data_IF_755879622218
#
_entry.id   IF_755879622218
#
_cell.length_a   1.000
_cell.length_b   1.000
_cell.length_c   1.000
_cell.angle_alpha   90.00
_cell.angle_beta   90.00
_cell.angle_gamma   90.00
#
_symmetry.space_group_name_H-M   'P 1'
#
loop_
_entity.id
_entity.type
_entity.pdbx_description
1 polymer ?
#
# COMPACT_ATOMS: atom_id res chain seq x y z
N UNK A 1 18.83 8.10 24.94
CA UNK A 1 19.76 7.65 23.97
C UNK A 1 18.56 6.60 23.18
N UNK A 2 18.40 6.90 21.72
CA UNK A 2 17.68 6.30 21.06
C UNK A 2 18.35 5.14 20.26
N UNK A 3 17.67 4.04 20.17
CA UNK A 3 18.14 2.67 19.54
C UNK A 3 18.13 3.12 17.96
N UNK A 4 19.80 2.90 17.74
CA UNK A 4 19.78 2.72 16.04
C UNK A 4 18.96 1.83 15.81
N UNK A 5 18.40 2.22 14.53
CA UNK A 5 17.78 1.45 13.59
C UNK A 5 18.74 0.04 12.84
N UNK A 6 18.40 -0.65 13.17
CA UNK A 6 18.84 -2.11 13.46
C UNK A 6 18.50 -2.70 11.55
N UNK A 7 19.54 -3.60 11.08
CA UNK A 7 19.50 -3.81 9.97
C UNK A 7 18.81 -5.47 10.06
N UNK A 8 17.79 -6.16 8.94
CA UNK A 8 17.79 -7.39 9.40
C UNK A 8 18.41 -8.37 8.81
N UNK A 9 19.84 -8.09 8.92
CA UNK A 9 20.48 -9.56 8.25
C UNK A 9 21.25 -10.32 9.84
N UNK A 10 21.73 -11.36 8.99
CA UNK A 10 22.80 -12.29 10.14
C UNK A 10 23.42 -11.16 11.03
N UNK A 11 23.36 -11.56 12.65
CA UNK A 11 24.16 -10.56 13.14
C UNK A 11 25.64 -11.23 13.00
N UNK A 12 26.43 -10.72 12.70
CA UNK A 12 28.22 -11.50 12.13
C UNK A 12 29.00 -11.85 14.07
N UNK A 13 28.73 -10.76 14.63
CA UNK A 13 29.45 -10.75 16.14
C UNK A 13 28.77 -11.81 16.63
N UNK A 14 29.29 -12.82 17.06
CA UNK A 14 28.50 -13.96 17.68
C UNK A 14 28.06 -14.06 19.12
N UNK A 15 28.82 -13.77 20.15
CA UNK A 15 27.99 -12.95 21.66
C UNK A 15 26.83 -11.68 21.44
N UNK A 16 27.09 -11.08 20.64
CA UNK A 16 25.78 -10.09 20.26
C UNK A 16 24.75 -10.72 19.38
N UNK A 17 24.96 -11.77 18.67
CA UNK A 17 23.86 -12.62 18.43
C UNK A 17 23.17 -13.42 19.21
N UNK A 18 23.66 -13.90 19.80
CA UNK A 18 23.68 -14.66 21.15
C UNK A 18 22.61 -14.11 22.02
N UNK A 19 22.90 -12.44 22.51
CA UNK A 19 22.39 -12.33 23.54
C UNK A 19 20.94 -11.57 22.94
N UNK A 20 21.28 -11.08 21.63
CA UNK A 20 19.57 -10.49 21.03
C UNK A 20 19.04 -12.41 20.56
N UNK A 21 19.42 -13.06 20.55
CA UNK A 21 18.77 -14.30 20.17
C UNK A 21 17.93 -14.57 21.50
N UNK A 22 18.50 -14.83 22.70
CA UNK A 22 17.39 -14.53 24.02
C UNK A 22 16.83 -13.36 24.28
N UNK A 23 17.11 -12.13 23.90
CA UNK A 23 16.29 -11.45 24.16
C UNK A 23 14.96 -11.35 23.38
N UNK A 24 15.01 -11.06 21.67
CA UNK A 24 14.33 -11.19 20.88
C UNK A 24 13.09 -12.54 20.86
N UNK A 25 13.36 -13.70 21.64
CA UNK A 25 12.85 -15.18 21.54
C UNK A 25 12.02 -15.12 22.93
N UNK A 26 12.16 -14.40 23.40
CA UNK A 26 11.52 -13.64 24.93
C UNK A 26 10.24 -12.78 24.83
N UNK A 27 10.89 -11.82 23.87
CA UNK A 27 9.97 -10.94 23.37
C UNK A 27 8.56 -11.32 22.80
N UNK A 28 9.20 -12.19 21.67
CA UNK A 28 8.15 -12.96 20.97
C UNK A 28 7.07 -13.76 21.75
N UNK A 29 7.78 -14.67 22.65
CA UNK A 29 7.07 -15.64 23.69
C UNK A 29 5.62 -14.66 24.00
N UNK A 30 6.34 -13.63 25.14
CA UNK A 30 5.50 -12.54 25.61
C UNK A 30 4.47 -12.62 24.59
N UNK A 31 4.23 -11.48 23.56
CA UNK A 31 3.93 -11.03 22.80
C UNK A 31 2.85 -12.12 21.78
N UNK A 32 3.18 -13.04 21.75
CA UNK A 32 2.15 -14.39 21.60
C UNK A 32 1.32 -14.77 22.81
N UNK A 33 1.97 -14.34 24.10
CA UNK A 33 1.13 -14.71 24.95
C UNK A 33 -0.01 -13.24 25.49
N UNK A 34 0.42 -11.95 24.83
CA UNK A 34 -0.35 -10.85 24.85
C UNK A 34 -1.77 -11.09 23.68
N UNK A 35 -1.32 -11.71 22.51
CA UNK A 35 -1.90 -11.49 21.30
C UNK A 35 -3.05 -12.12 21.40
N UNK A 36 -2.72 -13.75 22.14
CA UNK A 36 -3.80 -15.18 22.34
C UNK A 36 -4.49 -14.81 23.77
N UNK A 37 -4.34 -13.76 24.93
CA UNK A 37 -5.20 -13.45 25.59
C UNK A 37 -5.89 -12.41 25.28
N UNK A 38 -5.51 -11.39 24.32
CA UNK A 38 -6.16 -10.23 23.64
C UNK A 38 -7.26 -10.39 23.25
N UNK A 39 -6.54 -11.04 22.00
CA UNK A 39 -7.53 -11.86 20.01
C UNK A 39 -8.15 -13.14 20.67
N UNK A 40 -8.36 -14.11 21.63
CA UNK A 40 -8.65 -15.22 21.84
C UNK A 40 -8.49 -16.57 20.71
N UNK A 41 -7.61 -15.95 20.64
CA UNK A 41 -6.54 -16.84 19.46
C UNK A 41 -5.65 -18.09 19.77
N UNK A 42 -5.88 -19.61 19.13
CA UNK A 42 -5.27 -20.33 19.58
C UNK A 42 -3.96 -19.97 18.34
N UNK A 43 -2.72 -19.96 19.10
CA UNK A 43 -1.35 -20.21 18.31
C UNK A 43 -0.25 -21.01 18.98
N UNK A 44 0.85 -21.02 18.66
CA UNK A 44 2.02 -21.66 19.18
C UNK A 44 3.12 -20.90 18.31
N UNK A 45 4.33 -21.34 19.16
CA UNK A 45 5.80 -20.89 18.23
C UNK A 45 6.66 -21.93 18.47
N UNK A 46 7.43 -22.11 17.59
CA UNK A 46 8.88 -23.20 17.65
C UNK A 46 10.08 -22.16 17.30
N UNK A 47 10.71 -22.32 17.96
CA UNK A 47 12.16 -21.72 17.52
C UNK A 47 13.10 -22.29 17.49
N UNK A 48 14.18 -22.99 16.69
CA UNK A 48 15.23 -23.35 16.74
C UNK A 48 16.31 -22.46 16.69
N UNK A 49 17.49 -23.14 17.62
CA UNK A 49 19.06 -22.38 18.47
C UNK A 49 19.51 -23.65 17.49
N UNK A 50 20.40 -22.72 16.34
CA UNK A 50 21.36 -22.97 15.82
C UNK A 50 22.75 -23.25 16.21
N UNK A 51 23.05 -22.89 17.68
CA UNK A 51 24.32 -22.66 18.14
C UNK A 51 24.18 -23.90 19.11
N UNK A 52 22.66 -24.46 20.00
CA UNK A 52 22.74 -25.65 20.60
C UNK A 52 21.79 -26.51 20.41
N UNK A 53 21.63 -26.84 19.29
CA UNK A 53 20.37 -27.80 18.76
C UNK A 53 19.08 -27.86 19.62
N UNK A 54 18.77 -26.88 20.26
CA UNK A 54 17.55 -27.35 21.25
C UNK A 54 16.35 -26.27 20.45
N UNK A 55 15.05 -26.94 20.52
CA UNK A 55 14.30 -26.52 20.26
C UNK A 55 13.18 -25.62 21.35
N UNK A 56 13.08 -24.60 21.17
CA UNK A 56 12.09 -24.42 22.32
C UNK A 56 11.10 -23.84 21.72
N UNK A 57 9.52 -24.63 22.75
CA UNK A 57 8.02 -24.12 22.54
C UNK A 57 7.46 -23.32 22.77
N UNK A 58 6.67 -22.96 22.55
CA UNK A 58 5.38 -21.95 23.33
C UNK A 58 4.32 -22.04 22.64
N UNK A 59 3.18 -22.09 23.86
CA UNK A 59 3.24 -21.87 25.47
C UNK A 59 3.86 -23.07 25.71
N UNK A 60 3.82 -24.53 26.14
CA UNK A 60 4.38 -25.70 26.16
C UNK A 60 4.58 -26.81 24.62
N UNK A 61 5.73 -27.32 24.54
CA UNK A 61 6.02 -28.56 23.19
C UNK A 61 4.59 -29.08 23.36
N UNK A 62 3.86 -29.44 24.23
CA UNK A 62 2.58 -30.11 24.32
C UNK A 62 1.79 -29.61 23.76
N UNK A 63 1.68 -28.78 23.88
CA UNK A 63 0.62 -27.31 23.30
C UNK A 63 0.24 -27.21 22.07
N UNK A 64 2.00 -26.90 21.68
CA UNK A 64 2.27 -26.21 20.31
C UNK A 64 2.33 -27.40 19.65
N UNK A 65 2.38 -28.64 19.92
CA UNK A 65 1.95 -30.15 19.28
C UNK A 65 0.89 -29.93 18.66
N UNK A 66 0.11 -29.93 19.91
CA UNK A 66 -1.80 -29.80 19.54
C UNK A 66 -2.05 -28.73 18.74
N UNK A 67 -1.40 -27.78 18.81
CA UNK A 67 -2.04 -26.46 17.64
C UNK A 67 -1.64 -27.24 16.49
N UNK A 68 -0.46 -27.58 16.28
CA UNK A 68 0.50 -27.96 14.44
C UNK A 68 -1.01 -29.17 13.70
N UNK A 69 -0.82 -30.26 14.80
CA UNK A 69 -1.64 -31.60 14.41
C UNK A 69 -2.86 -31.01 14.11
N UNK A 70 -3.70 -30.03 15.03
CA UNK A 70 -4.91 -29.34 14.47
C UNK A 70 -4.71 -28.21 13.24
N UNK A 71 -3.65 -27.47 13.24
CA UNK A 71 -3.62 -26.93 11.85
C UNK A 71 -2.90 -27.60 10.92
N UNK A 72 -2.62 -28.92 10.93
CA UNK A 72 -2.27 -30.63 9.86
C UNK A 72 -3.33 -30.78 9.03
N UNK A 73 -4.65 -30.95 10.21
CA UNK A 73 -6.16 -31.83 9.89
C UNK A 73 -7.14 -30.25 8.93
N UNK A 74 -6.55 -29.18 8.69
CA UNK A 74 -7.41 -28.58 8.40
C UNK A 74 -7.13 -28.64 6.90
N UNK A 75 -7.97 -28.47 5.63
CA UNK A 75 -7.67 -28.31 4.05
C UNK A 75 -6.64 -27.18 4.01
N UNK A 76 -6.27 -27.97 2.27
CA UNK A 76 -5.21 -27.44 2.11
C UNK A 76 -5.55 -25.81 1.57
N UNK A 77 -6.29 -25.31 1.20
CA UNK A 77 -6.52 -24.19 0.93
C UNK A 77 -6.70 -23.33 1.86
N UNK A 78 -7.04 -23.75 3.16
CA UNK A 78 -7.05 -22.67 4.36
C UNK A 78 -5.77 -22.80 5.26
N UNK A 79 -5.11 -24.03 5.48
CA UNK A 79 -3.45 -24.11 5.31
C UNK A 79 -2.81 -23.00 4.99
N UNK A 80 -2.77 -22.81 3.27
CA UNK A 80 -1.96 -22.26 2.40
C UNK A 80 -2.36 -20.27 2.49
N UNK A 81 -3.69 -20.23 2.76
CA UNK A 81 -4.29 -19.12 2.71
C UNK A 81 -3.24 -17.95 3.30
N UNK A 82 -3.15 -17.69 4.25
CA UNK A 82 -2.58 -17.26 5.25
C UNK A 82 -1.11 -17.20 5.94
N UNK A 83 -0.47 -18.07 5.21
CA UNK A 83 0.80 -18.74 5.14
C UNK A 83 1.32 -17.47 4.86
N UNK A 84 2.87 -16.99 5.26
CA UNK A 84 3.77 -16.13 4.75
C UNK A 84 5.42 -16.24 5.51
N UNK A 85 6.24 -16.50 4.75
CA UNK A 85 7.50 -16.95 4.68
C UNK A 85 8.44 -15.16 4.75
N UNK A 86 9.89 -15.68 5.05
CA UNK A 86 10.17 -13.99 4.96
C UNK A 86 10.31 -14.11 3.78
N UNK A 87 11.07 -14.85 2.59
CA UNK A 87 10.90 -14.43 1.72
C UNK A 87 9.60 -13.63 0.58
N UNK A 88 8.31 -14.10 0.94
CA UNK A 88 7.12 -13.36 0.69
C UNK A 88 7.01 -11.89 1.55
N UNK A 89 7.20 -12.33 2.64
CA UNK A 89 7.10 -10.95 3.55
C UNK A 89 7.94 -10.06 2.73
N UNK A 90 9.32 -10.35 2.54
CA UNK A 90 9.94 -9.11 1.80
C UNK A 90 10.27 -8.54 1.06
N UNK A 91 9.24 -9.51 -0.38
CA UNK A 91 8.89 -9.31 -1.43
C UNK A 91 7.81 -8.38 -1.08
N UNK A 92 6.91 -8.88 -0.45
CA UNK A 92 5.85 -7.47 -0.25
C UNK A 92 6.38 -6.56 0.35
N UNK A 93 7.04 -6.18 1.48
CA UNK A 93 7.69 -5.02 1.57
C UNK A 93 8.49 -4.60 0.69
N UNK A 94 9.53 -4.72 -0.25
CA UNK A 94 9.91 -4.10 -1.33
C UNK A 94 9.19 -3.47 -2.38
N UNK A 95 8.01 -4.63 -2.57
CA UNK A 95 6.86 -3.47 -3.90
C UNK A 95 6.26 -2.65 -2.87
N UNK A 96 5.95 -2.62 -1.30
CA UNK A 96 5.10 -1.65 -0.60
C UNK A 96 6.13 -0.06 -0.75
N UNK A 97 7.39 -0.52 -0.55
CA UNK A 97 8.53 0.75 -0.35
C UNK A 97 8.50 1.30 -1.95
N UNK A 98 8.82 0.51 -2.81
CA UNK A 98 8.66 1.07 -4.25
C UNK A 98 7.65 1.46 -4.61
N UNK A 99 6.28 1.10 -4.22
CA UNK A 99 5.30 2.10 -4.50
C UNK A 99 5.48 3.57 -3.80
N UNK A 100 5.90 3.42 -2.35
CA UNK A 100 6.25 5.13 -1.92
C UNK A 100 6.72 5.50 -2.22
N UNK A 101 8.00 5.00 -2.79
CA UNK A 101 9.31 6.01 -3.59
C UNK A 101 8.25 6.49 -5.01
N UNK A 102 7.59 5.35 -5.85
CA UNK A 102 6.99 6.27 -7.06
C UNK A 102 6.40 7.36 -6.94
N UNK A 103 5.52 6.92 -5.30
CA UNK A 103 4.51 7.92 -5.25
C UNK A 103 5.68 9.44 -4.85
N UNK A 104 6.19 9.58 -4.21
CA UNK A 104 7.23 10.51 -3.63
C UNK A 104 7.61 11.18 -4.80
N UNK A 105 8.30 10.59 -5.84
CA UNK A 105 8.36 10.70 -7.34
C UNK A 105 7.66 11.55 -8.01
N UNK A 106 6.70 10.90 -7.82
CA UNK A 106 5.73 11.62 -8.68
C UNK A 106 5.19 13.21 -8.53
N UNK A 107 5.28 13.19 -6.84
CA UNK A 107 4.70 14.35 -6.30
C UNK A 107 6.01 15.38 -6.42
N UNK A 108 7.15 15.03 -6.56
CA UNK A 108 8.26 15.69 -6.61
C UNK A 108 8.10 16.35 -7.95
N UNK A 109 8.40 15.85 -9.51
CA UNK A 109 8.06 15.57 -10.42
C UNK A 109 6.54 16.59 -10.49
N UNK A 110 5.62 16.41 -9.95
CA UNK A 110 4.28 17.67 -10.05
C UNK A 110 4.98 18.94 -9.48
N UNK A 111 5.93 18.77 -7.80
CA UNK A 111 6.49 20.45 -7.46
C UNK A 111 7.31 21.19 -8.89
N UNK A 112 8.32 20.13 -9.03
CA UNK A 112 9.34 20.59 -10.27
C UNK A 112 8.28 21.87 -11.20
N UNK A 113 7.63 20.89 -11.90
CA UNK A 113 6.33 21.42 -12.91
C UNK A 113 6.00 22.58 -12.66
N UNK A 114 5.24 22.62 -11.73
CA UNK A 114 4.73 23.75 -10.77
C UNK A 114 5.60 24.89 -10.94
N UNK A 115 6.93 24.69 -10.33
CA UNK A 115 8.01 25.51 -9.87
C UNK A 115 8.21 26.01 -11.09
N UNK A 116 9.15 25.41 -12.54
CA UNK A 116 9.48 25.71 -13.77
C UNK A 116 8.12 26.41 -13.83
N UNK A 117 6.96 26.41 -14.10
CA UNK A 117 5.67 27.32 -14.41
C UNK A 117 6.01 28.79 -14.24
N UNK A 118 5.98 28.89 -12.44
CA UNK A 118 6.28 29.83 -11.90
C UNK A 118 7.16 30.54 -12.57
N UNK A 119 8.62 30.16 -12.84
CA UNK A 119 9.49 31.10 -13.15
C UNK A 119 9.55 31.28 -13.81
N UNK A 120 9.09 31.01 -15.20
CA UNK A 120 8.54 31.24 -16.44
C UNK A 120 7.48 32.53 -16.76
N UNK A 121 6.42 32.15 -16.18
CA UNK A 121 5.75 33.25 -15.81
C UNK A 121 6.04 35.04 -14.80
N UNK A 122 7.21 34.34 -13.94
CA UNK A 122 8.05 35.55 -13.82
C UNK A 122 8.96 35.95 -14.87
N UNK A 123 9.03 35.83 -15.87
CA UNK A 123 10.48 36.15 -16.81
C UNK A 123 11.36 35.61 -16.95
N UNK A 124 12.00 34.69 -16.04
CA UNK A 124 13.74 33.93 -16.13
C UNK A 124 13.88 33.33 -16.84
N UNK A 125 15.05 32.85 -17.16
CA UNK A 125 15.47 32.16 -18.40
C UNK A 125 14.91 31.54 -19.52
N UNK A 126 14.37 32.44 -20.32
CA UNK A 126 13.31 32.15 -21.31
C UNK A 126 14.46 31.86 -21.95
N UNK A 127 15.81 32.32 -22.50
CA UNK A 127 17.26 32.19 -23.33
C UNK A 127 17.39 30.78 -22.82
N UNK A 128 16.94 29.81 -22.02
CA UNK A 128 18.06 28.42 -21.54
C UNK A 128 17.85 27.78 -22.45
N UNK A 129 18.22 26.86 -23.41
CA UNK A 129 17.82 25.71 -24.29
C UNK A 129 17.82 24.60 -23.48
N UNK A 130 18.94 24.13 -22.29
CA UNK A 130 19.10 23.14 -21.80
C UNK A 130 17.66 22.57 -21.16
N UNK A 131 16.43 23.26 -21.18
CA UNK A 131 14.77 23.23 -20.24
C UNK A 131 14.18 23.18 -21.50
N UNK A 132 14.06 22.75 -22.20
CA UNK A 132 13.38 22.59 -23.63
C UNK A 132 12.52 21.61 -23.94
N UNK A 133 13.30 20.55 -23.37
CA UNK A 133 12.98 19.07 -22.62
C UNK A 133 11.75 18.98 -21.58
N UNK A 134 11.73 20.29 -20.80
CA UNK A 134 11.18 20.18 -19.42
C UNK A 134 9.71 21.06 -19.73
N UNK A 135 9.82 21.84 -20.95
CA UNK A 135 9.12 22.59 -21.32
C UNK A 135 7.75 21.91 -22.26
N UNK A 136 8.58 21.18 -23.02
CA UNK A 136 7.55 20.07 -24.09
C UNK A 136 6.87 18.95 -23.02
N UNK A 137 7.62 18.63 -21.99
CA UNK A 137 6.93 18.11 -21.14
C UNK A 137 5.46 18.42 -20.37
N UNK A 138 5.75 19.74 -19.83
CA UNK A 138 4.97 20.32 -19.53
C UNK A 138 3.80 21.11 -20.40
N UNK A 139 3.50 20.76 -21.60
CA UNK A 139 3.14 21.37 -22.91
C UNK A 139 2.39 20.12 -22.57
N UNK A 140 2.59 18.78 -22.72
CA UNK A 140 1.71 17.40 -22.78
C UNK A 140 0.94 17.61 -21.79
N UNK A 141 1.69 17.98 -20.41
CA UNK A 141 0.90 17.67 -19.15
C UNK A 141 -0.38 18.37 -19.18
N UNK A 142 -0.29 19.95 -19.61
CA UNK A 142 -1.08 20.75 -20.19
C UNK A 142 -2.51 20.10 -20.93
N UNK A 143 -1.19 19.85 -21.65
CA UNK A 143 -2.71 19.36 -23.09
C UNK A 143 -3.70 18.28 -22.37
N UNK A 144 -3.16 16.95 -21.50
CA UNK A 144 -3.92 16.28 -21.05
C UNK A 144 -4.63 16.59 -20.07
N UNK A 145 -4.42 17.44 -18.82
CA UNK A 145 -5.18 18.08 -17.90
C UNK A 145 -6.34 18.84 -19.12
N UNK A 146 -6.18 19.74 -20.39
CA UNK A 146 -7.35 20.26 -20.74
C UNK A 146 -8.24 19.25 -20.96
N UNK A 147 -7.88 18.14 -21.95
CA UNK A 147 -8.88 17.07 -22.53
C UNK A 147 -9.33 16.41 -21.37
N UNK A 148 -8.64 16.43 -20.13
CA UNK A 148 -9.49 15.67 -18.88
C UNK A 148 -10.52 16.08 -18.55
N UNK A 149 -10.10 17.87 -18.61
CA UNK A 149 -11.49 18.35 -17.77
C UNK A 149 -12.49 18.97 -19.04
N UNK A 150 -11.91 18.98 -20.16
CA UNK A 150 -13.30 19.25 -21.55
C UNK A 150 -14.00 17.71 -21.57
N UNK A 151 -13.81 16.92 -21.45
CA UNK A 151 -14.44 15.66 -21.39
C UNK A 151 -15.15 15.33 -20.07
N UNK A 152 -14.53 16.02 -19.30
CA UNK A 152 -15.30 16.11 -17.67
C UNK A 152 -16.57 16.78 -17.91
N UNK A 153 -16.87 18.14 -18.15
CA UNK A 153 -17.47 19.32 -18.86
C UNK A 153 -18.47 18.44 -19.45
N UNK A 154 -18.12 18.10 -20.50
CA UNK A 154 -19.09 17.65 -22.05
C UNK A 154 -19.94 16.66 -21.16
N UNK A 155 -19.37 15.34 -20.52
CA UNK A 155 -20.00 14.33 -19.37
C UNK A 155 -21.09 15.03 -18.41
N UNK A 156 -20.75 16.30 -17.61
CA UNK A 156 -21.86 16.77 -17.04
C UNK A 156 -22.94 17.65 -17.78
N UNK A 157 -22.73 18.01 -18.74
CA UNK A 157 -23.41 18.80 -19.87
C UNK A 157 -24.67 17.86 -20.49
N UNK A 158 -24.30 17.13 -20.94
CA UNK A 158 -25.00 15.53 -21.21
C UNK A 158 -25.91 15.19 -20.37
N UNK A 159 -25.89 15.74 -19.24
CA UNK A 159 -26.69 14.91 -17.80
C UNK A 159 -28.23 15.94 -17.71
N UNK A 160 -28.27 17.54 -18.25
CA UNK A 160 -29.17 18.20 -17.94
C UNK A 160 -30.19 17.63 -18.88
N UNK A 161 -31.87 17.43 -18.29
CA UNK A 161 -32.66 16.61 -18.35
C UNK A 161 -33.45 17.86 -20.07
N UNK A 162 -33.95 17.43 -20.91
CA UNK A 162 -34.82 18.26 -22.10
C UNK A 162 -35.84 18.14 -21.41
N UNK A 163 -35.94 19.40 -21.23
CA UNK A 163 -37.36 20.36 -21.30
C UNK A 163 -37.07 21.25 -22.37
N UNK A 164 -37.82 21.28 -23.30
CA UNK A 164 -39.32 21.80 -23.79
C UNK A 164 -39.86 21.22 -25.19
N UNK A 165 -40.60 21.04 -25.14
CA UNK A 165 -41.31 21.00 -26.41
C UNK A 165 -42.57 19.67 -26.27
N UNK A 166 -43.71 20.48 -25.62
CA UNK A 166 -45.18 19.67 -25.79
C UNK A 166 -45.91 20.61 -26.59
N UNK A 167 -45.71 20.99 -27.96
CA UNK A 167 -46.58 20.99 -28.55
C UNK A 167 -47.57 19.88 -28.83
N UNK A 168 -48.55 19.95 -27.77
CA UNK A 168 -50.21 19.19 -28.37
C UNK A 168 -50.92 20.12 -29.18
N UNK A 169 -50.73 19.75 -30.04
CA UNK A 169 -52.25 20.57 -31.07
C UNK A 169 -52.96 19.60 -31.38
N UNK A 170 -54.19 20.04 -31.68
CA UNK A 170 -55.80 19.93 -31.78
C UNK A 170 -56.20 18.41 -30.32
N UNK A 171 -57.40 18.11 -30.36
CA UNK A 171 -59.09 18.69 -30.92
C UNK A 171 -59.43 18.73 -29.75
N UNK A 172 -60.80 19.48 -29.81
CA UNK A 172 -62.38 19.25 -29.30
C UNK A 172 -63.12 20.32 -29.31
N UNK A 173 -64.01 20.29 -30.51
CA UNK A 173 -65.02 21.26 -30.91
C UNK A 173 -66.04 20.01 -31.00
N UNK A 174 -67.32 20.62 -30.49
CA UNK A 174 -68.40 20.47 -30.53
C UNK A 174 -68.99 19.03 -29.37
N UNK A 175 -70.08 19.03 -28.63
CA UNK A 175 -71.52 19.71 -28.66
C UNK A 175 -72.57 19.69 -28.00
N UNK A 176 -73.35 20.58 -27.76
CA UNK A 176 -74.69 20.71 -27.19
C UNK A 176 -75.40 19.38 -27.20
N UNK A 177 -76.24 19.06 -25.94
CA UNK A 177 -77.66 18.10 -25.69
C UNK A 177 -77.79 18.08 -24.37
#
# INVERSE_FOLDING_TARGET
>A
MGKNKIKHELISHEPNRRVTFKKRKASLFRKLTEITTLCGIIACAVVYDTSDSKMDAWPSPQEAFYVLENFKKLPEQRRGQFMMDQKAFLKKNISRLNGQLERARFKNQALDAELLLIEYLEGKHLSDSSRLGSLLALEDQLAKKISFITNRIEFMEVLEPNEVDAEINSDEMGDQG
#
